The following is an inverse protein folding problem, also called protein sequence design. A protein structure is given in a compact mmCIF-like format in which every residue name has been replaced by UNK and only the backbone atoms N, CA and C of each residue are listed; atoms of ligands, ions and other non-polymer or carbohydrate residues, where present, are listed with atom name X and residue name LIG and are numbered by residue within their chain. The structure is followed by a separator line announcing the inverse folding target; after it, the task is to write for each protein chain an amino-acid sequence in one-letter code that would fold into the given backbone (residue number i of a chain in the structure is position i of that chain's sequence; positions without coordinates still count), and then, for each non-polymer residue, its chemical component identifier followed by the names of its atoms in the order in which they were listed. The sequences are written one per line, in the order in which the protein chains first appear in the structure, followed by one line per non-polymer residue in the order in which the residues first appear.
data_IF_272752999646
#
_entry.id   IF_272752999646
#
_cell.length_a   1.000
_cell.length_b   1.000
_cell.length_c   1.000
_cell.angle_alpha   90.00
_cell.angle_beta   90.00
_cell.angle_gamma   90.00
#
_symmetry.space_group_name_H-M   'P 1'
#
loop_
_entity.id
_entity.type
_entity.pdbx_description
1 polymer ?
#
# COMPACT_ATOMS: atom_id res chain seq x y z
N UNK A 1 -21.39 11.79 2.04
CA UNK A 1 -22.52 10.46 2.33
C UNK A 1 -22.33 9.62 3.83
N UNK A 2 -21.45 8.90 3.66
CA UNK A 2 -20.73 7.71 4.68
C UNK A 2 -19.48 7.81 4.78
N UNK A 3 -18.53 7.59 4.12
CA UNK A 3 -17.31 7.21 3.70
C UNK A 3 -16.58 8.58 4.32
N UNK A 4 -16.96 9.77 3.92
CA UNK A 4 -16.55 11.04 3.82
C UNK A 4 -16.54 11.31 5.77
N UNK A 5 -17.84 10.87 6.24
CA UNK A 5 -17.64 11.23 7.95
C UNK A 5 -16.81 10.09 8.69
N UNK A 6 -16.78 9.48 8.13
CA UNK A 6 -15.87 8.29 8.74
C UNK A 6 -14.13 8.44 8.70
N UNK A 7 -13.98 8.99 7.40
CA UNK A 7 -12.47 9.64 7.47
C UNK A 7 -12.70 11.26 7.77
N UNK A 8 -13.36 11.62 8.02
CA UNK A 8 -13.20 12.76 8.47
C UNK A 8 -13.05 12.11 10.53
N UNK A 9 -13.84 11.44 11.21
CA UNK A 9 -13.81 10.75 12.32
C UNK A 9 -12.11 10.48 12.50
N UNK A 10 -12.00 9.25 11.50
CA UNK A 10 -10.50 9.08 11.46
C UNK A 10 -9.24 9.35 11.42
N UNK A 11 -9.28 10.85 10.48
CA UNK A 11 -8.16 12.14 10.70
C UNK A 11 -8.10 12.24 11.84
N UNK A 12 -8.34 12.24 12.76
CA UNK A 12 -7.92 12.66 14.69
C UNK A 12 -6.34 11.97 14.41
N UNK A 13 -5.50 12.63 15.33
CA UNK A 13 -4.66 12.28 15.81
C UNK A 13 -4.51 10.79 16.55
N UNK A 14 -5.50 11.21 17.50
CA UNK A 14 -5.56 9.66 18.66
C UNK A 14 -5.41 8.73 18.42
N UNK A 15 -4.78 7.68 18.73
CA UNK A 15 -4.81 6.24 18.25
C UNK A 15 -6.25 5.59 18.61
N UNK A 16 -6.56 6.34 20.29
CA UNK A 16 -7.95 5.45 20.74
C UNK A 16 -9.01 6.02 19.69
N UNK A 17 -9.10 7.52 19.52
CA UNK A 17 -10.54 7.48 18.43
C UNK A 17 -10.69 7.05 17.00
N UNK A 18 -9.21 6.45 16.71
CA UNK A 18 -8.96 5.56 15.23
C UNK A 18 -9.37 4.26 15.61
N UNK A 19 -9.28 4.25 16.64
CA UNK A 19 -9.47 2.70 17.33
C UNK A 19 -10.93 2.20 17.60
N UNK A 20 -12.06 3.28 17.95
CA UNK A 20 -12.90 3.43 18.32
C UNK A 20 -13.92 3.59 17.15
N UNK A 21 -13.37 4.23 16.22
CA UNK A 21 -13.54 4.40 14.98
C UNK A 21 -13.81 2.74 13.72
N UNK A 22 -12.78 2.24 13.88
CA UNK A 22 -12.94 0.75 13.31
C UNK A 22 -13.65 -0.33 13.49
N UNK A 23 -13.63 -0.28 15.47
CA UNK A 23 -14.64 -0.33 15.65
C UNK A 23 -15.94 -0.45 15.64
N UNK A 24 -16.67 0.51 15.59
CA UNK A 24 -17.34 0.98 15.58
C UNK A 24 -18.24 0.49 13.69
N UNK A 25 -17.37 0.74 13.39
CA UNK A 25 -17.46 0.20 11.78
C UNK A 25 -17.74 -0.96 11.49
N UNK A 26 -16.43 -1.56 12.33
CA UNK A 26 -16.60 -3.24 12.16
C UNK A 26 -17.91 -4.00 12.94
N UNK A 27 -18.37 -3.48 14.32
CA UNK A 27 -19.85 -3.52 14.46
C UNK A 27 -21.00 -3.58 14.08
N UNK A 28 -21.10 -2.26 13.87
CA UNK A 28 -22.28 -1.49 13.38
C UNK A 28 -22.88 -2.02 11.49
N UNK A 29 -21.57 -2.27 11.02
CA UNK A 29 -21.97 -2.25 9.39
C UNK A 29 -21.59 -3.88 9.28
N UNK A 30 -22.11 -4.56 9.99
CA UNK A 30 -22.40 -5.94 9.17
C UNK A 30 -23.37 -6.53 8.06
N UNK A 31 -23.38 -7.86 7.95
CA UNK A 31 -24.52 -7.96 6.61
C UNK A 31 -25.55 -7.82 7.22
N UNK A 32 -26.39 -7.84 6.04
CA UNK A 32 -28.20 -7.75 6.28
C UNK A 32 -29.22 -8.91 6.52
N UNK A 33 -28.87 -9.68 7.83
CA UNK A 33 -28.98 -10.61 8.06
C UNK A 33 -30.64 -10.93 8.49
N UNK A 34 -31.70 -9.96 8.17
CA UNK A 34 -33.07 -10.67 7.96
C UNK A 34 -33.08 -10.41 6.25
N UNK A 35 -32.37 -9.78 5.63
CA UNK A 35 -32.75 -10.08 3.63
C UNK A 35 -31.67 -11.44 3.49
N UNK A 36 -30.57 -11.84 4.08
CA UNK A 36 -29.67 -13.20 4.50
C UNK A 36 -31.17 -13.87 4.46
N UNK A 37 -31.08 -14.33 5.52
CA UNK A 37 -32.56 -14.74 5.91
C UNK A 37 -33.27 -15.45 4.93
N UNK A 38 -34.44 -14.48 4.30
CA UNK A 38 -35.53 -14.66 3.36
C UNK A 38 -34.88 -15.30 1.79
N UNK A 39 -33.52 -14.96 1.68
CA UNK A 39 -32.82 -14.88 0.96
C UNK A 39 -32.44 -16.66 0.51
N UNK A 40 -31.97 -17.10 1.32
CA UNK A 40 -31.22 -18.31 1.82
C UNK A 40 -32.39 -19.11 1.72
N UNK A 41 -33.51 -19.08 1.34
CA UNK A 41 -34.46 -20.12 1.21
C UNK A 41 -34.91 -20.32 0.50
N UNK A 42 -34.54 -19.62 -0.78
CA UNK A 42 -35.19 -19.38 -2.21
C UNK A 42 -33.90 -19.62 -3.20
N UNK A 43 -33.48 -20.79 -3.85
CA UNK A 43 -32.75 -21.40 -5.06
C UNK A 43 -32.68 -20.34 -6.17
N UNK A 44 -34.19 -19.63 -6.11
CA UNK A 44 -33.88 -18.97 -7.42
C UNK A 44 -33.01 -17.35 -6.90
N UNK A 45 -32.98 -17.25 -5.82
CA UNK A 45 -32.42 -15.66 -5.39
C UNK A 45 -31.12 -15.59 -5.02
N UNK A 46 -30.27 -16.76 -5.56
CA UNK A 46 -28.77 -16.63 -5.37
C UNK A 46 -28.11 -15.37 -5.43
N UNK A 47 -28.12 -14.40 -6.29
CA UNK A 47 -27.70 -12.61 -6.33
C UNK A 47 -27.87 -11.86 -5.09
N UNK A 48 -29.22 -12.01 -4.60
CA UNK A 48 -30.01 -11.87 -3.13
C UNK A 48 -29.20 -12.19 -1.95
N UNK A 49 -28.96 -13.66 -2.39
CA UNK A 49 -27.81 -14.06 -1.32
C UNK A 49 -26.64 -13.17 -0.86
N UNK A 50 -26.18 -13.36 -2.22
CA UNK A 50 -24.80 -12.60 -2.11
C UNK A 50 -24.62 -10.93 -1.90
N UNK A 51 -25.62 -10.37 -2.38
CA UNK A 51 -25.98 -9.12 -1.82
C UNK A 51 -26.04 -9.42 -0.38
N UNK A 52 -27.04 -10.20 0.16
CA UNK A 52 -27.15 -9.19 1.71
C UNK A 52 -26.14 -10.35 2.37
N UNK A 53 -25.27 -10.93 1.89
CA UNK A 53 -24.54 -11.64 2.47
C UNK A 53 -22.60 -10.85 2.74
N UNK A 54 -23.05 -9.67 1.55
CA UNK A 54 -22.00 -8.77 1.79
C UNK A 54 -22.15 -7.63 2.71
N UNK A 55 -21.04 -7.53 3.38
CA UNK A 55 -20.97 -6.51 4.79
C UNK A 55 -21.30 -5.19 4.67
N UNK A 56 -22.17 -4.38 5.00
CA UNK A 56 -22.13 -2.93 4.77
C UNK A 56 -21.17 -2.49 4.80
N UNK A 57 -20.19 -2.75 5.73
CA UNK A 57 -18.90 -2.46 5.87
C UNK A 57 -18.01 -2.38 4.44
N UNK A 58 -18.17 -3.31 3.80
CA UNK A 58 -18.07 -3.26 2.17
C UNK A 58 -17.69 -2.29 1.32
N UNK A 59 -19.36 -1.75 1.25
CA UNK A 59 -20.19 -0.72 0.17
C UNK A 59 -19.27 0.69 1.27
N UNK A 60 -19.04 0.57 2.73
CA UNK A 60 -18.58 1.91 2.51
C UNK A 60 -16.95 2.10 2.20
N UNK A 61 -16.67 1.08 2.52
CA UNK A 61 -15.12 0.95 2.15
C UNK A 61 -14.75 1.77 0.48
N UNK A 62 -15.71 0.85 -0.26
CA UNK A 62 -16.23 1.78 -1.51
C UNK A 62 -16.45 2.99 -1.70
N UNK A 63 -17.25 3.42 -0.79
CA UNK A 63 -17.79 5.16 -0.99
C UNK A 63 -16.25 5.93 -0.45
N UNK A 64 -15.19 5.27 0.41
CA UNK A 64 -13.91 5.98 0.89
C UNK A 64 -13.41 5.79 -0.36
N UNK A 65 -13.04 4.80 -0.82
CA UNK A 65 -11.83 4.36 -1.92
C UNK A 65 -12.80 6.05 -3.44
N UNK A 66 -13.61 5.39 -3.28
CA UNK A 66 -14.35 6.72 -4.27
C UNK A 66 -13.49 8.01 -4.48
N UNK A 67 -13.48 8.99 -2.86
CA UNK A 67 -12.91 10.01 -2.16
C UNK A 67 -11.90 10.89 -3.04
N UNK A 68 -11.59 11.49 -3.71
CA UNK A 68 -9.91 12.34 -3.98
C UNK A 68 -9.07 11.75 -2.80
N UNK A 69 -8.11 10.60 -2.67
CA UNK A 69 -7.06 10.14 -2.30
C UNK A 69 -7.85 9.19 -1.92
N UNK A 70 -8.92 8.56 -1.70
CA UNK A 70 -9.68 7.83 -0.71
C UNK A 70 -9.18 6.72 -0.69
N UNK A 71 -8.80 5.96 -1.95
CA UNK A 71 -7.61 4.66 -1.74
C UNK A 71 -6.53 4.40 -0.61
N UNK A 72 -5.87 5.34 -0.62
CA UNK A 72 -4.65 5.61 0.30
C UNK A 72 -5.58 5.75 1.41
N UNK A 73 -6.21 6.35 1.54
CA UNK A 73 -6.74 6.29 3.05
C UNK A 73 -7.19 4.91 3.29
N UNK A 74 -8.33 4.08 2.71
CA UNK A 74 -8.08 2.45 2.43
C UNK A 74 -7.26 1.66 2.92
N UNK A 75 -6.40 1.57 2.46
CA UNK A 75 -4.57 1.22 2.74
C UNK A 75 -4.18 1.96 4.35
N UNK A 76 -4.45 2.83 4.46
CA UNK A 76 -4.03 3.44 5.90
C UNK A 76 -4.75 2.52 6.84
N UNK A 77 -6.23 2.78 6.81
CA UNK A 77 -6.92 1.88 7.50
C UNK A 77 -6.48 0.29 7.65
N UNK A 78 -6.27 -0.27 6.60
CA UNK A 78 -6.08 -1.62 6.13
C UNK A 78 -4.41 -1.48 6.72
N UNK A 79 -3.58 -0.84 6.97
CA UNK A 79 -2.45 -0.97 7.70
C UNK A 79 -2.36 -0.76 9.44
N UNK A 80 -3.34 -0.02 9.82
CA UNK A 80 -4.15 0.28 11.21
C UNK A 80 -4.43 -1.08 11.88
N UNK A 81 -5.61 -1.39 11.04
CA UNK A 81 -6.16 -2.79 11.42
C UNK A 81 -5.45 -4.18 11.80
N UNK A 82 -4.35 -4.22 10.72
CA UNK A 82 -3.36 -4.92 11.02
C UNK A 82 -2.46 -4.66 12.39
N UNK A 83 -1.70 -3.54 12.53
CA UNK A 83 -1.35 -3.61 13.71
C UNK A 83 -2.68 -3.46 15.00
N UNK A 84 -3.55 -3.07 15.02
CA UNK A 84 -4.58 -3.40 15.86
C UNK A 84 -4.38 -5.07 16.18
N UNK A 85 -4.56 -5.81 15.45
CA UNK A 85 -4.92 -7.05 15.30
C UNK A 85 -3.62 -7.61 15.91
N UNK A 86 -2.58 -7.05 15.78
CA UNK A 86 -1.24 -8.00 16.29
C UNK A 86 -1.13 -7.26 17.73
N UNK A 87 -1.48 -6.14 17.97
CA UNK A 87 -1.07 -5.57 19.78
C UNK A 87 -2.66 -5.88 20.54
N UNK A 88 -3.76 -5.79 20.16
CA UNK A 88 -4.93 -6.47 20.43
C UNK A 88 -4.98 -7.50 21.71
N UNK A 89 -5.43 -7.69 22.81
CA UNK A 89 -5.32 -8.97 23.57
C UNK A 89 -6.68 -9.30 23.65
N UNK A 90 -7.88 -8.72 23.48
CA UNK A 90 -9.16 -9.20 23.40
C UNK A 90 -9.47 -9.85 22.38
N UNK A 91 -9.72 -11.30 22.15
CA UNK A 91 -10.32 -12.23 21.01
C UNK A 91 -11.53 -11.78 20.50
N UNK A 92 -12.08 -10.80 20.72
CA UNK A 92 -13.92 -10.57 20.26
C UNK A 92 -13.39 -9.41 19.67
N UNK A 93 -12.57 -8.55 20.05
CA UNK A 93 -12.27 -6.94 19.87
C UNK A 93 -11.55 -7.32 18.61
N UNK A 94 -10.15 -8.54 18.61
CA UNK A 94 -9.53 -8.68 17.51
C UNK A 94 -10.75 -9.40 15.99
N UNK A 95 -11.56 -10.28 16.56
CA UNK A 95 -12.06 -10.77 15.36
C UNK A 95 -13.08 -9.99 14.25
N UNK A 96 -13.86 -8.83 15.56
CA UNK A 96 -14.52 -7.91 14.88
C UNK A 96 -13.45 -7.20 13.42
N UNK A 97 -12.04 -6.78 14.08
CA UNK A 97 -11.66 -5.99 12.79
C UNK A 97 -11.04 -6.85 12.19
N UNK A 98 -10.59 -7.85 11.93
CA UNK A 98 -10.88 -9.18 11.19
C UNK A 98 -11.56 -9.10 10.00
N UNK A 99 -12.78 -9.30 10.37
CA UNK A 99 -13.74 -8.92 9.44
C UNK A 99 -14.04 -7.61 8.39
N UNK A 100 -13.77 -6.47 9.24
CA UNK A 100 -13.04 -5.11 8.52
C UNK A 100 -12.35 -5.10 7.71
N UNK A 101 -11.06 -6.15 8.10
CA UNK A 101 -9.62 -6.49 7.55
C UNK A 101 -9.87 -6.86 6.10
N UNK A 102 -10.83 -8.27 6.32
CA UNK A 102 -10.98 -8.83 5.19
C UNK A 102 -11.67 -8.18 4.05
N UNK A 103 -12.59 -7.42 4.37
CA UNK A 103 -13.42 -6.25 3.30
C UNK A 103 -12.31 -5.69 2.68
N UNK A 104 -11.70 -4.78 3.66
CA UNK A 104 -10.27 -3.54 3.03
C UNK A 104 -9.41 -4.47 2.04
N UNK A 105 -9.04 -5.77 2.74
CA UNK A 105 -8.01 -6.32 2.02
C UNK A 105 -8.71 -7.02 0.27
N UNK A 106 -10.17 -7.47 0.25
CA UNK A 106 -10.82 -8.19 -1.00
C UNK A 106 -11.09 -6.56 -1.87
N UNK A 107 -11.37 -5.06 -1.21
CA UNK A 107 -11.41 -3.88 -2.16
C UNK A 107 -10.33 -3.59 -2.63
N UNK A 108 -9.11 -3.64 -2.13
CA UNK A 108 -7.47 -3.03 -2.40
C UNK A 108 -7.20 -4.44 -3.50
N UNK A 109 -7.00 -5.89 -3.35
CA UNK A 109 -6.62 -7.05 -4.38
C UNK A 109 -7.77 -6.46 -5.35
N UNK A 110 -8.78 -6.36 -5.57
CA UNK A 110 -9.84 -5.47 -6.64
C UNK A 110 -9.21 -4.08 -7.48
N UNK A 111 -9.21 -3.61 -6.52
CA UNK A 111 -8.14 -2.12 -6.96
C UNK A 111 -7.52 -1.94 -7.52
N UNK A 112 -5.95 -3.10 -7.03
CA UNK A 112 -4.78 -3.17 -7.79
C UNK A 112 -4.93 -3.97 -8.96
N UNK A 113 -5.72 -5.14 -8.58
CA UNK A 113 -5.71 -5.70 -10.02
C UNK A 113 -6.22 -5.25 -11.69
N UNK A 114 -7.00 -4.44 -11.33
CA UNK A 114 -8.32 -3.80 -12.14
C UNK A 114 -6.98 -3.07 -12.83
N UNK A 115 -5.97 -2.77 -12.20
CA UNK A 115 -5.25 -1.09 -13.41
C UNK A 115 -3.81 -0.90 -13.28
N UNK A 116 -3.56 -0.39 -14.51
CA UNK A 116 -2.33 0.44 -14.37
C UNK A 116 -1.24 0.64 -13.64
N UNK A 117 -0.83 -0.10 -12.95
CA UNK A 117 0.90 0.05 -12.74
C UNK A 117 1.83 0.81 -13.57
N UNK A 118 2.10 1.76 -13.50
CA UNK A 118 2.88 2.61 -14.28
C UNK A 118 4.41 2.42 -14.01
N UNK A 119 5.53 1.94 -14.86
CA UNK A 119 6.83 1.91 -13.97
C UNK A 119 7.31 3.25 -14.48
N UNK A 120 7.65 3.71 -13.59
CA UNK A 120 8.44 5.23 -13.87
C UNK A 120 9.69 5.23 -13.47
N UNK A 121 11.00 6.35 -14.07
CA UNK A 121 12.24 6.32 -13.49
C UNK A 121 12.12 7.30 -12.59
N UNK A 122 12.83 7.38 -11.42
CA UNK A 122 13.32 8.28 -10.74
C UNK A 122 15.10 8.76 -11.05
N UNK A 123 14.71 10.13 -11.18
CA UNK A 123 16.23 10.56 -11.63
C UNK A 123 16.40 11.87 -9.99
N UNK A 124 17.26 12.49 -10.58
CA UNK A 124 18.06 13.72 -9.45
C UNK A 124 16.55 15.06 -9.90
N UNK A 125 16.50 14.69 -11.23
CA UNK A 125 15.07 15.69 -11.82
C UNK A 125 13.38 15.76 -11.53
N UNK A 126 13.50 14.72 -10.99
CA UNK A 126 11.89 14.14 -10.81
C UNK A 126 11.33 14.80 -9.35
N UNK A 127 10.43 14.85 -9.45
CA UNK A 127 9.51 15.60 -8.58
C UNK A 127 10.18 15.89 -6.91
N UNK A 128 10.93 16.56 -6.13
CA UNK A 128 11.02 16.54 -4.92
C UNK A 128 10.14 15.92 -3.81
N UNK A 129 8.83 15.75 -4.21
CA UNK A 129 8.17 14.68 -3.38
C UNK A 129 8.25 13.66 -3.07
N UNK A 130 8.31 13.01 -4.41
CA UNK A 130 8.36 11.82 -4.77
C UNK A 130 9.93 11.49 -4.36
N UNK A 131 11.02 11.72 -4.68
CA UNK A 131 12.14 11.68 -3.81
C UNK A 131 12.32 11.66 -2.41
N UNK A 132 11.76 12.76 -1.85
CA UNK A 132 11.42 12.39 -0.27
C UNK A 132 10.86 11.28 0.26
N UNK A 133 9.69 11.06 -0.91
CA UNK A 133 9.18 9.43 -0.29
C UNK A 133 9.71 8.40 -0.14
N UNK A 134 10.32 8.17 -1.78
CA UNK A 134 11.34 7.33 -2.02
C UNK A 134 12.74 7.36 -0.82
N UNK A 135 13.23 8.49 -0.52
CA UNK A 135 14.71 7.84 0.44
C UNK A 135 13.39 7.63 2.13
N UNK A 136 12.60 8.24 2.11
CA UNK A 136 12.11 7.87 3.70
C UNK A 136 11.06 6.30 3.50
N UNK A 137 11.43 5.80 2.33
CA UNK A 137 10.80 4.21 2.54
C UNK A 137 11.76 3.34 2.40
N UNK A 138 13.19 3.73 1.70
CA UNK A 138 14.15 2.42 1.33
C UNK A 138 14.25 1.79 2.81
N UNK A 139 13.67 0.76 3.04
CA UNK A 139 13.94 -0.41 4.07
C UNK A 139 15.09 -1.19 4.24
N UNK A 140 15.56 -1.57 3.17
CA UNK A 140 17.07 -1.98 2.76
C UNK A 140 18.05 -1.80 3.11
N UNK A 141 18.44 -0.44 2.30
CA UNK A 141 19.79 0.33 2.90
C UNK A 141 19.22 1.55 3.15
N UNK A 142 18.58 2.23 4.46
CA UNK A 142 18.50 3.55 5.10
C UNK A 142 19.84 4.58 4.17
N UNK A 143 18.58 5.44 3.28
CA UNK A 143 19.75 6.59 2.61
C UNK A 143 20.32 7.80 4.33
N UNK A 144 21.64 8.25 3.70
CA UNK A 144 22.70 8.82 4.64
C UNK A 144 22.15 10.46 4.55
N UNK A 145 21.32 11.06 4.21
CA UNK A 145 20.88 11.98 3.51
C UNK A 145 20.86 12.12 2.25
N UNK A 146 20.89 13.86 1.44
CA UNK A 146 20.48 14.34 0.65
C UNK A 146 21.19 14.28 -0.91
N UNK A 147 22.60 13.74 -0.31
CA UNK A 147 24.02 13.03 -1.21
C UNK A 147 24.14 12.31 -1.47
N UNK A 148 24.00 11.22 -0.61
CA UNK A 148 23.65 9.72 -0.43
C UNK A 148 22.75 9.30 -1.99
N UNK A 149 21.65 9.89 -1.34
CA UNK A 149 20.27 9.48 -2.51
C UNK A 149 20.78 10.62 -3.61
N UNK A 150 21.26 11.24 -4.02
CA UNK A 150 21.54 11.63 -5.24
C UNK A 150 22.55 10.51 -5.99
N UNK A 151 23.49 10.05 -5.31
CA UNK A 151 24.48 9.12 -5.52
C UNK A 151 23.56 7.74 -6.23
N UNK A 152 22.38 7.49 -5.36
CA UNK A 152 21.72 6.26 -5.99
C UNK A 152 20.62 6.75 -6.71
N UNK A 153 20.28 7.75 -7.36
CA UNK A 153 19.97 7.90 -8.53
C UNK A 153 20.82 8.73 -9.77
N UNK A 154 21.84 8.45 -9.88
CA UNK A 154 22.60 9.21 -10.74
C UNK A 154 23.65 8.30 -11.68
N UNK A 155 24.80 8.57 -11.89
CA UNK A 155 25.25 7.76 -12.95
C UNK A 155 25.64 6.33 -12.55
N UNK A 156 25.40 5.71 -13.44
CA UNK A 156 25.53 3.93 -12.94
C UNK A 156 24.28 3.21 -12.63
N UNK A 157 23.96 4.08 -12.09
CA UNK A 157 22.43 3.97 -10.87
C UNK A 157 21.08 4.29 -11.71
N UNK A 158 19.98 3.21 -11.38
CA UNK A 158 18.73 3.66 -11.73
C UNK A 158 18.07 3.32 -10.81
N UNK A 159 17.36 4.07 -10.72
CA UNK A 159 16.10 3.85 -9.63
C UNK A 159 14.47 4.04 -10.48
N UNK A 160 14.07 3.19 -10.55
CA UNK A 160 12.74 2.92 -10.59
C UNK A 160 11.34 2.46 -9.66
N UNK A 161 10.43 3.16 -9.89
CA UNK A 161 9.06 3.31 -9.10
C UNK A 161 8.01 2.73 -10.00
N UNK A 162 7.07 2.12 -8.93
CA UNK A 162 5.78 1.67 -9.69
C UNK A 162 4.94 2.60 -9.26
N UNK A 163 4.11 3.38 -9.47
CA UNK A 163 2.99 4.02 -9.47
C UNK A 163 1.86 3.10 -9.60
N UNK A 164 0.44 4.32 -9.10
CA UNK A 164 -1.12 3.59 -9.78
C UNK A 164 -1.34 4.92 -10.31
N UNK A 165 -2.80 4.77 -10.47
CA UNK A 165 -3.36 6.29 -10.99
C UNK A 165 -4.28 6.28 -9.98
N UNK A 166 -4.51 5.55 -9.40
CA UNK A 166 -5.82 5.99 -7.98
C UNK A 166 -4.57 6.49 -7.02
N UNK A 167 -3.53 6.17 -7.05
CA UNK A 167 -2.88 7.01 -5.95
C UNK A 167 -1.34 7.62 -6.51
N UNK A 168 -1.83 8.69 -7.44
CA UNK A 168 -0.83 9.30 -7.88
C UNK A 168 0.01 10.24 -7.01
N UNK A 169 1.58 10.09 -7.71
CA UNK A 169 2.49 10.44 -6.43
C UNK A 169 2.84 9.66 -5.74
N UNK A 170 2.72 8.82 -5.62
CA UNK A 170 3.37 7.23 -4.73
C UNK A 170 3.85 6.41 -5.24
N UNK A 171 4.83 6.25 -4.77
CA UNK A 171 5.76 4.79 -4.65
C UNK A 171 5.57 4.01 -4.05
N UNK A 172 5.17 2.61 -4.89
CA UNK A 172 4.85 1.45 -3.76
C UNK A 172 5.46 0.04 -4.20
N UNK A 173 6.32 0.51 -5.40
CA UNK A 173 7.30 -0.97 -5.16
C UNK A 173 8.44 0.05 -5.67
N UNK A 174 9.49 0.67 -4.90
CA UNK A 174 10.76 0.66 -5.37
C UNK A 174 12.04 -0.07 -5.63
N UNK A 175 12.93 -0.13 -6.82
CA UNK A 175 13.98 -0.83 -7.23
C UNK A 175 15.17 0.02 -7.77
N UNK A 176 15.98 -0.29 -7.00
CA UNK A 176 17.17 0.34 -7.19
C UNK A 176 18.31 -0.98 -7.47
N UNK A 177 18.59 -0.28 -8.82
CA UNK A 177 19.35 -1.10 -9.55
C UNK A 177 20.98 0.07 -9.54
N UNK A 178 22.02 -0.87 -9.85
CA UNK A 178 23.32 -0.69 -10.33
C UNK A 178 23.91 -1.39 -11.46
N UNK A 179 24.69 -0.72 -12.78
CA UNK A 179 25.12 -1.39 -13.87
C UNK A 179 26.34 -1.65 -13.65
N UNK A 180 26.93 -2.51 -13.68
CA UNK A 180 28.35 -3.13 -13.53
C UNK A 180 28.81 -4.12 -14.62
N UNK A 181 30.13 -4.41 -15.00
CA UNK A 181 30.81 -4.94 -15.77
C UNK A 181 30.57 -6.80 -15.34
N UNK A 182 30.55 -6.82 -14.34
CA UNK A 182 30.30 -8.64 -13.81
C UNK A 182 29.75 -8.33 -12.90
N UNK A 183 28.88 -9.38 -12.05
CA UNK A 183 27.92 -9.92 -11.48
C UNK A 183 28.63 -9.03 -9.79
N UNK A 184 28.33 -8.52 -8.86
CA UNK A 184 28.61 -8.35 -8.01
C UNK A 184 28.55 -9.51 -6.54
N UNK A 185 29.79 -9.52 -5.81
CA UNK A 185 29.52 -10.48 -4.87
C UNK A 185 28.88 -10.24 -3.60
N UNK A 186 29.08 -8.85 -3.29
CA UNK A 186 28.69 -7.86 -2.04
C UNK A 186 27.64 -6.66 -2.29
N UNK A 187 27.44 -5.98 -1.37
CA UNK A 187 25.91 -4.69 -1.84
C UNK A 187 26.91 -4.08 -1.24
N UNK A 188 27.85 -4.06 -0.29
CA UNK A 188 28.68 -3.15 0.32
C UNK A 188 29.60 -2.43 -0.95
N UNK A 189 30.00 -3.36 -1.54
CA UNK A 189 30.91 -2.54 -3.22
C UNK A 189 29.91 -2.18 -3.69
N UNK A 190 28.68 -2.12 -4.04
CA UNK A 190 27.85 -1.38 -4.70
C UNK A 190 27.27 -0.21 -4.60
N UNK A 191 27.21 -0.14 -2.82
CA UNK A 191 26.41 1.28 -2.14
C UNK A 191 28.08 2.23 -2.54
N UNK A 192 29.66 1.51 -2.19
CA UNK A 192 30.59 2.30 -1.69
C UNK A 192 31.34 2.80 -3.37
N UNK A 193 30.99 2.02 -4.49
CA UNK A 193 31.61 1.97 -5.48
C UNK A 193 30.86 3.78 -5.68
N UNK A 194 32.22 4.61 -6.41
CA UNK A 194 31.18 5.95 -6.81
C UNK A 194 31.81 6.10 -8.15
N UNK A 195 32.59 5.21 -8.80
CA UNK A 195 33.25 5.35 -10.07
C UNK A 195 33.12 4.08 -10.96
N UNK A 196 33.06 3.63 -12.25
CA UNK A 196 33.01 2.81 -13.21
C UNK A 196 34.21 3.76 -14.27
N UNK A 197 34.76 2.69 -14.83
CA UNK A 197 35.87 2.94 -15.98
C UNK A 197 35.21 2.90 -17.01
N UNK A 198 34.42 2.10 -17.48
CA UNK A 198 33.37 2.30 -18.69
C UNK A 198 32.37 3.03 -18.35
N UNK A 199 32.01 3.19 -20.00
CA UNK A 199 30.81 3.89 -20.40
C UNK A 199 29.72 3.21 -19.83
N UNK A 200 28.39 4.06 -19.61
CA UNK A 200 26.86 3.81 -18.99
C UNK A 200 26.78 1.91 -19.69
N UNK A 201 26.83 2.41 -21.14
CA UNK A 201 26.30 1.99 -22.46
C UNK A 201 26.93 0.29 -22.52
N UNK A 202 28.32 0.43 -22.11
CA UNK A 202 28.78 -0.90 -22.28
C UNK A 202 29.16 -1.44 -20.73
N UNK A 203 28.14 -1.13 -19.93
CA UNK A 203 27.75 -2.21 -18.83
C UNK A 203 27.11 -3.32 -19.15
N UNK A 204 27.67 -4.55 -18.66
CA UNK A 204 27.08 -6.36 -18.90
C UNK A 204 26.14 -6.34 -18.21
N UNK A 205 25.93 -5.68 -17.10
CA UNK A 205 25.38 -6.49 -16.25
C UNK A 205 24.49 -5.51 -15.22
N UNK A 206 23.06 -5.74 -15.04
CA UNK A 206 22.37 -4.85 -14.15
C UNK A 206 21.65 -5.49 -12.82
N UNK A 207 22.25 -5.20 -11.61
CA UNK A 207 22.42 -5.54 -9.97
C UNK A 207 20.99 -5.18 -9.50
N UNK A 208 19.95 -5.50 -9.88
CA UNK A 208 18.38 -5.06 -8.24
C UNK A 208 19.39 -5.17 -7.41
N UNK A 209 19.61 -4.53 -6.50
CA UNK A 209 20.11 -4.58 -4.99
C UNK A 209 19.41 -3.90 -4.00
N UNK A 210 18.46 -3.27 -4.44
CA UNK A 210 17.08 -3.02 -3.13
C UNK A 210 15.41 -3.05 -4.33
N UNK A 211 14.77 -3.99 -3.39
CA UNK A 211 13.55 -3.75 -3.49
C UNK A 211 13.13 -3.52 -2.29
N UNK A 212 11.96 -2.50 -2.22
CA UNK A 212 11.20 -1.87 -1.14
C UNK A 212 9.74 -1.86 -1.56
N UNK A 213 8.70 -1.87 -0.40
CA UNK A 213 7.36 -2.26 -0.83
C UNK A 213 6.85 -1.29 0.15
N UNK A 214 6.58 0.48 -0.07
CA UNK A 214 6.51 0.97 0.51
C UNK A 214 5.14 1.41 1.23
N UNK A 215 4.15 0.29 0.85
CA UNK A 215 2.72 0.18 1.66
C UNK A 215 3.04 -0.48 2.88
N UNK A 216 2.98 -0.28 3.66
CA UNK A 216 2.53 -1.61 5.00
C UNK A 216 1.33 -2.59 4.82
N UNK A 217 0.32 -1.21 3.94
CA UNK A 217 -1.27 -1.99 4.56
C UNK A 217 -1.29 -3.06 2.91
N UNK A 218 -0.01 -3.38 2.49
CA UNK A 218 -0.12 -4.33 1.36
C UNK A 218 0.10 -5.60 1.44
N UNK A 219 0.92 -6.36 2.71
CA UNK A 219 1.57 -7.86 2.86
C UNK A 219 0.19 -8.48 2.40
N UNK A 220 0.22 -9.29 1.50
CA UNK A 220 -0.33 -10.29 0.60
C UNK A 220 -0.51 -11.46 1.31
#
# INVERSE_FOLDING_TARGET
AAGKRVVEAYDSKAEDVKKNVLLDVANSCGPEILALENAIHNPSLVHEVREAATPVHFRLLQSIGNLPGGVKVVCDMRAHLLYLMKTESDKSIVAALHRLERSAHELLVLWFCQSNMKLERLTWQSPGDILQKVADYEAVHPVQGMMDFKKRVGSYRRCFYFSHEAMPREPLVIVHVALLNEIANNVQSIVECDHLDCAEDECSTAIYYSITSAEPGRVA
#
